data_IF_067576254902
#
_entry.id   IF_067576254902
#
_cell.length_a   1.000
_cell.length_b   1.000
_cell.length_c   1.000
_cell.angle_alpha   90.00
_cell.angle_beta   90.00
_cell.angle_gamma   90.00
#
_symmetry.space_group_name_H-M   'P 1'
#
loop_
_entity.id
_entity.type
_entity.pdbx_description
1 polymer ?
#
# COMPACT_ATOMS: atom_id res chain seq x y z
N UNK A 1 -1.13 -2.20 4.08
CA UNK A 1 -0.27 -3.22 3.83
C UNK A 1 0.10 -3.27 2.39
N UNK A 2 1.37 -3.36 2.73
CA UNK A 2 2.14 -3.48 0.91
C UNK A 2 2.61 -5.24 0.60
N UNK A 3 1.58 -5.16 -0.43
CA UNK A 3 2.09 -6.67 -0.92
C UNK A 3 2.27 -6.63 -2.43
N UNK A 4 3.83 -7.16 -2.52
CA UNK A 4 4.68 -7.83 -3.55
C UNK A 4 3.54 -8.86 -4.45
N UNK A 5 3.72 -8.27 -6.17
CA UNK A 5 3.59 -9.00 -7.04
C UNK A 5 4.31 -10.42 -7.28
N UNK A 6 5.16 -10.48 -6.88
CA UNK A 6 6.44 -11.47 -6.69
C UNK A 6 7.75 -11.43 -5.90
N UNK A 7 8.36 -12.47 -5.14
CA UNK A 7 10.01 -11.93 -4.47
C UNK A 7 10.44 -11.57 -4.84
N UNK A 8 10.86 -11.26 -5.81
CA UNK A 8 11.96 -10.22 -6.40
C UNK A 8 11.01 -8.86 -6.22
N UNK A 9 10.55 -8.49 -6.11
CA UNK A 9 9.80 -7.39 -5.73
C UNK A 9 9.81 -6.98 -3.73
N UNK A 10 10.35 -8.30 -2.94
CA UNK A 10 10.26 -8.29 -1.52
C UNK A 10 10.94 -6.94 -1.49
N UNK A 11 12.21 -6.95 -1.33
CA UNK A 11 13.01 -5.85 -1.00
C UNK A 11 12.85 -4.63 -0.90
N UNK A 12 11.83 -4.23 -2.60
CA UNK A 12 10.75 -2.84 -2.97
C UNK A 12 10.01 -3.10 -1.59
N UNK A 13 9.03 -3.52 -1.63
CA UNK A 13 8.26 -3.89 -0.81
C UNK A 13 8.90 -3.50 0.71
N UNK A 14 9.77 -3.79 1.39
CA UNK A 14 10.26 -3.67 2.48
C UNK A 14 10.28 -2.13 2.76
N UNK A 15 11.27 -1.69 1.47
CA UNK A 15 11.54 -0.59 1.38
C UNK A 15 10.57 0.69 1.23
N UNK A 16 9.56 0.12 0.88
CA UNK A 16 8.13 1.10 1.11
C UNK A 16 7.49 1.18 2.39
N UNK A 17 7.47 -0.06 3.43
CA UNK A 17 7.04 -0.29 4.47
C UNK A 17 7.99 0.45 5.42
N UNK A 18 9.35 0.19 5.40
CA UNK A 18 10.29 1.30 6.19
C UNK A 18 9.53 2.78 6.25
N UNK A 19 9.53 2.72 4.90
CA UNK A 19 9.39 4.93 4.68
C UNK A 19 8.18 5.19 5.28
N UNK A 20 6.76 3.82 5.40
CA UNK A 20 5.44 4.28 5.89
C UNK A 20 5.52 4.26 7.72
N UNK A 21 6.36 3.55 7.60
CA UNK A 21 6.51 3.48 9.13
C UNK A 21 7.63 4.64 10.03
N UNK A 22 8.67 4.99 9.10
CA UNK A 22 8.90 6.31 10.13
C UNK A 22 8.22 7.37 9.61
N UNK A 23 7.21 7.17 9.02
CA UNK A 23 6.49 8.67 8.76
C UNK A 23 5.27 8.46 10.11
N UNK A 24 5.36 7.40 10.52
CA UNK A 24 4.75 6.82 11.72
C UNK A 24 3.21 6.80 11.46
N UNK A 25 3.23 5.70 10.07
CA UNK A 25 1.88 4.67 9.87
C UNK A 25 2.45 3.39 10.42
N UNK A 26 0.78 2.69 10.47
CA UNK A 26 1.43 1.30 10.98
C UNK A 26 1.29 1.05 9.20
N UNK A 27 1.79 0.12 9.09
CA UNK A 27 2.22 -0.46 7.38
C UNK A 27 2.83 -2.10 8.18
N UNK A 28 2.40 -2.75 7.37
CA UNK A 28 3.01 -4.49 7.56
C UNK A 28 3.50 -5.11 5.76
N UNK A 29 3.94 -5.49 5.53
CA UNK A 29 4.48 -6.11 4.35
C UNK A 29 4.34 -7.67 3.89
N UNK A 30 3.55 -8.00 3.35
CA UNK A 30 3.32 -9.42 2.69
C UNK A 30 3.73 -9.83 2.50
N UNK A 31 4.97 -10.35 2.90
CA UNK A 31 5.98 -11.60 2.18
C UNK A 31 5.95 -12.79 1.60
N UNK A 32 4.42 -13.65 1.90
CA UNK A 32 4.10 -14.50 1.53
C UNK A 32 4.10 -15.27 0.39
N UNK A 33 5.11 -15.76 -0.21
CA UNK A 33 5.48 -16.10 -1.08
C UNK A 33 4.88 -17.33 -1.92
N UNK A 34 3.56 -18.40 -0.57
CA UNK A 34 3.16 -19.40 -1.41
C UNK A 34 1.51 -18.77 -2.05
N UNK A 35 0.95 -17.89 -1.48
CA UNK A 35 -0.03 -17.23 -1.84
C UNK A 35 -0.63 -15.66 -3.19
N UNK A 36 -1.44 -16.41 -3.52
CA UNK A 36 -1.46 -15.32 -4.59
C UNK A 36 -1.71 -14.05 -4.73
N UNK A 37 -1.43 -13.01 -5.69
CA UNK A 37 -1.32 -11.72 -5.24
C UNK A 37 -2.97 -11.13 -4.62
N UNK A 38 -3.85 -11.84 -5.63
CA UNK A 38 -5.42 -11.56 -5.26
C UNK A 38 -5.73 -12.12 -3.65
N UNK A 39 -5.36 -13.14 -3.63
CA UNK A 39 -5.41 -13.97 -2.12
C UNK A 39 -5.18 -12.72 -1.10
N UNK A 40 -3.86 -12.34 -1.01
CA UNK A 40 -3.37 -11.44 -0.11
C UNK A 40 -3.96 -10.22 -0.10
N UNK A 41 -4.41 -9.78 -1.35
CA UNK A 41 -5.28 -8.55 -1.33
C UNK A 41 -6.52 -8.51 -0.69
N UNK A 42 -7.33 -9.81 -0.90
CA UNK A 42 -8.62 -10.24 0.07
C UNK A 42 -8.23 -10.67 1.35
N UNK A 43 -7.13 -10.82 1.86
CA UNK A 43 -6.72 -11.02 3.79
C UNK A 43 -6.49 -9.89 3.42
N UNK A 44 -5.43 -8.67 3.07
CA UNK A 44 -5.66 -7.48 3.53
C UNK A 44 -6.78 -6.65 3.66
N UNK A 45 -8.20 -6.47 2.67
CA UNK A 45 -9.73 -6.11 3.38
C UNK A 45 -10.19 -6.85 4.13
N UNK A 46 -9.97 -8.34 4.40
CA UNK A 46 -10.63 -9.03 5.71
C UNK A 46 -10.06 -8.62 6.96
N UNK A 47 -8.39 -8.14 6.80
CA UNK A 47 -8.45 -7.39 8.29
C UNK A 47 -8.14 -6.25 8.39
N UNK A 48 -9.64 -5.50 7.67
CA UNK A 48 -9.28 -4.19 7.37
C UNK A 48 -8.67 -2.97 7.19
N UNK A 49 -7.60 -3.47 7.03
CA UNK A 49 -6.64 -2.30 6.14
C UNK A 49 -7.03 -1.63 5.03
N UNK A 50 -7.40 -0.03 5.47
CA UNK A 50 -7.29 1.27 4.81
C UNK A 50 -7.25 1.01 3.65
N UNK A 51 -5.87 0.94 3.48
CA UNK A 51 -5.06 1.16 1.84
C UNK A 51 -4.24 0.20 1.82
N UNK A 52 -4.07 -0.73 0.53
CA UNK A 52 -3.30 -1.95 0.41
C UNK A 52 -2.74 -1.67 -1.14
N UNK A 53 -1.28 -1.15 -0.94
CA UNK A 53 -0.41 -0.81 -1.56
C UNK A 53 0.65 -2.01 -2.72
N UNK A 54 0.28 -2.08 -4.07
CA UNK A 54 0.43 -2.91 -4.83
C UNK A 54 1.88 -2.88 -5.00
N UNK A 55 3.02 -3.43 -5.19
CA UNK A 55 4.71 -3.45 -5.71
C UNK A 55 4.53 -4.15 -6.63
N UNK A 56 4.84 -3.74 -7.97
CA UNK A 56 5.40 -4.62 -9.26
C UNK A 56 7.01 -4.06 -9.71
N UNK A 57 6.79 -4.49 -11.10
CA UNK A 57 7.87 -4.70 -12.05
C UNK A 57 7.64 -2.76 -12.31
N UNK A 58 6.66 -2.28 -13.06
CA UNK A 58 6.49 -0.95 -13.03
C UNK A 58 6.75 -0.01 -12.33
N UNK A 59 6.11 -0.46 -10.72
CA UNK A 59 5.89 0.61 -9.32
C UNK A 59 7.38 0.84 -8.95
N UNK A 60 8.04 -0.53 -9.43
CA UNK A 60 9.70 -0.58 -9.31
C UNK A 60 10.20 0.28 -9.73
N UNK A 61 10.34 0.51 -11.06
CA UNK A 61 11.05 1.73 -12.40
C UNK A 61 10.30 2.82 -11.59
N UNK A 62 9.44 2.96 -11.59
CA UNK A 62 8.78 4.45 -11.19
C UNK A 62 8.88 4.98 -9.89
N UNK A 63 9.65 4.24 -9.04
CA UNK A 63 9.41 4.12 -7.63
C UNK A 63 7.95 4.89 -7.04
N UNK A 64 7.06 3.93 -7.39
CA UNK A 64 5.55 4.41 -7.59
C UNK A 64 5.53 3.06 -6.97
N UNK A 65 3.89 3.16 -6.55
CA UNK A 65 3.37 2.25 -5.88
C UNK A 65 1.32 2.15 -6.77
N UNK A 66 0.99 1.10 -6.43
CA UNK A 66 -0.90 1.18 -7.32
C UNK A 66 -1.39 0.82 -5.79
N UNK A 67 -1.92 2.13 -5.83
CA UNK A 67 -3.17 2.37 -4.49
C UNK A 67 -4.08 1.45 -4.82
N UNK A 68 -4.82 0.67 -3.50
CA UNK A 68 -6.43 0.35 -3.71
C UNK A 68 -6.60 0.54 -2.43
N UNK A 69 -8.06 0.75 -2.51
CA UNK A 69 -8.79 0.85 -0.81
C UNK A 69 -9.42 -0.83 -0.12
N UNK A 70 -9.33 -0.77 0.62
CA UNK A 70 -10.24 -1.94 1.15
C UNK A 70 -11.88 -2.42 0.62
N UNK A 71 -12.33 -1.19 -0.02
CA UNK A 71 -13.62 -1.26 -0.69
C UNK A 71 -13.48 -1.55 -2.30
N UNK A 72 -12.40 -2.56 -2.79
CA UNK A 72 -11.62 -2.39 -3.83
C UNK A 72 -11.47 -1.54 -5.33
N UNK A 73 -11.59 0.01 -4.37
CA UNK A 73 -11.32 1.28 -5.15
C UNK A 73 -10.18 1.09 -5.85
N UNK A 74 -9.56 1.43 -7.29
CA UNK A 74 -8.25 1.02 -7.57
C UNK A 74 -7.90 2.92 -7.50
N UNK A 75 -7.24 3.56 -6.89
CA UNK A 75 -6.58 4.86 -7.20
C UNK A 75 -5.65 5.10 -8.27
N UNK A 76 -5.18 4.13 -8.66
CA UNK A 76 -3.83 4.06 -9.64
C UNK A 76 -2.73 3.50 -9.13
N UNK A 77 -1.34 3.91 -9.75
CA UNK A 77 -0.50 4.29 -9.44
C UNK A 77 0.13 5.80 -9.18
N UNK A 78 0.37 5.91 -7.90
CA UNK A 78 1.26 6.94 -7.48
C UNK A 78 2.49 7.03 -6.97
N UNK A 79 2.97 8.23 -6.87
CA UNK A 79 4.56 7.84 -6.40
C UNK A 79 4.73 7.98 -4.82
N UNK A 80 5.49 6.98 -4.11
CA UNK A 80 5.20 6.56 -3.03
C UNK A 80 5.27 7.87 -1.82
N UNK A 81 6.41 9.40 -2.34
CA UNK A 81 6.16 10.52 -1.81
C UNK A 81 4.74 11.15 -2.01
N UNK A 82 4.02 10.84 -2.43
CA UNK A 82 2.87 11.94 -3.29
C UNK A 82 1.29 11.00 -2.51
N UNK A 83 1.60 9.27 -2.44
CA UNK A 83 1.16 8.54 -1.13
C UNK A 83 1.18 8.91 -0.06
N UNK A 84 1.74 8.96 0.96
CA UNK A 84 2.95 9.24 2.02
C UNK A 84 2.89 10.62 2.40
N UNK A 85 2.23 12.34 1.43
CA UNK A 85 2.09 13.84 1.63
C UNK A 85 0.30 13.68 2.04
N UNK A 86 -0.42 12.77 0.93
CA UNK A 86 -1.83 12.54 0.99
C UNK A 86 -2.35 11.63 2.54
N UNK A 87 -1.87 10.58 2.73
CA UNK A 87 -1.99 10.34 3.75
C UNK A 87 -1.87 10.92 5.51
N UNK A 88 -0.42 11.66 5.07
CA UNK A 88 -0.48 12.73 6.09
C UNK A 88 -1.14 13.43 6.44
N UNK A 89 -2.38 14.15 5.13
CA UNK A 89 -2.87 14.97 5.21
C UNK A 89 -4.16 14.37 5.74
N UNK A 90 -4.50 13.31 5.31
CA UNK A 90 -5.83 12.65 5.91
C UNK A 90 -5.76 12.51 7.19
N UNK A 91 -4.83 11.94 7.77
CA UNK A 91 -3.82 11.60 9.33
C UNK A 91 -4.38 12.80 10.46
N UNK A 92 -4.09 14.16 9.54
CA UNK A 92 -4.06 15.46 10.08
C UNK A 92 -5.33 15.84 9.93
N UNK A 93 -6.61 15.72 9.19
CA UNK A 93 -7.59 16.27 8.90
C UNK A 93 -8.56 15.85 9.59
N UNK A 94 -8.05 13.99 10.34
CA UNK A 94 -9.32 13.24 10.74
C UNK A 94 -10.53 12.49 10.66
N UNK A 95 -10.11 12.67 8.82
CA UNK A 95 -11.01 12.26 8.22
C UNK A 95 -12.31 11.14 8.59
N UNK A 96 -13.16 10.89 8.63
CA UNK A 96 -14.04 9.76 8.74
C UNK A 96 -14.32 8.97 7.65
N UNK A 97 -13.66 9.44 6.45
CA UNK A 97 -14.20 8.44 5.27
C UNK A 97 -12.15 8.71 4.91
N UNK A 98 -11.60 8.53 4.87
CA UNK A 98 -10.14 8.44 4.31
C UNK A 98 -9.81 7.35 2.97
N UNK A 99 -10.60 6.81 2.62
CA UNK A 99 -10.76 6.09 2.07
C UNK A 99 -11.17 6.39 0.43
N UNK A 100 -12.52 7.60 0.91
CA UNK A 100 -13.17 8.00 -0.67
C UNK A 100 -12.79 9.63 -0.93
N UNK A 101 -11.72 10.27 0.20
CA UNK A 101 -11.08 11.34 -0.02
C UNK A 101 -10.04 11.63 -0.54
N UNK A 102 -9.18 10.47 -0.87
CA UNK A 102 -7.97 9.77 -1.41
C UNK A 102 -7.70 10.25 -2.97
#
# INVERSE_FOLDING_TARGET
MVVPVNTSFEDYAKKVCEQFTEAGFMADADLDSGCLLNKKIRNAQLAQYNFILVVGEKEKMTNGVNVRTRDSKVHGELSVSEVLARLTLLKQSRCANAEEEF
#
